data_IF_976567206649
#
_entry.id   IF_976567206649
#
_cell.length_a   1.000
_cell.length_b   1.000
_cell.length_c   1.000
_cell.angle_alpha   90.00
_cell.angle_beta   90.00
_cell.angle_gamma   90.00
#
_symmetry.space_group_name_H-M   'P 1'
#
loop_
_entity.id
_entity.type
_entity.pdbx_description
1 polymer ?
#
# COMPACT_ATOMS: atom_id res chain seq x y z
N UNK A 1 17.53 -9.16 -2.40
CA UNK A 1 17.97 -8.48 -0.86
C UNK A 1 16.06 -8.51 -0.08
N UNK A 2 15.58 -9.62 0.59
CA UNK A 2 14.59 -9.69 1.24
C UNK A 2 15.14 -8.31 2.37
N UNK A 3 14.17 -7.06 2.26
CA UNK A 3 13.94 -6.20 3.93
C UNK A 3 13.50 -7.08 4.39
N UNK A 4 13.95 -7.29 5.63
CA UNK A 4 13.40 -7.46 7.35
C UNK A 4 12.48 -6.71 7.48
N UNK A 5 11.17 -6.59 7.43
CA UNK A 5 10.32 -5.58 7.84
C UNK A 5 9.74 -6.17 8.99
N UNK A 6 10.82 -4.88 10.68
CA UNK A 6 10.24 -5.50 11.87
C UNK A 6 9.16 -4.95 12.02
N UNK A 7 7.92 -6.33 12.00
CA UNK A 7 6.44 -6.09 11.88
C UNK A 7 6.51 -5.32 13.80
N UNK A 8 6.43 -4.06 14.19
CA UNK A 8 6.37 -3.86 16.05
C UNK A 8 5.51 -4.16 15.99
N UNK A 9 5.51 -4.26 17.22
CA UNK A 9 3.86 -4.62 18.31
C UNK A 9 2.83 -3.94 17.42
N UNK A 10 3.14 -2.78 17.55
CA UNK A 10 2.27 -1.23 17.27
C UNK A 10 1.80 -1.66 15.97
N UNK A 11 2.52 -2.38 14.62
CA UNK A 11 2.12 -3.02 13.37
C UNK A 11 1.51 -3.70 12.91
N UNK A 12 1.72 -5.02 14.16
CA UNK A 12 0.57 -6.41 14.35
C UNK A 12 -0.65 -5.70 14.85
N UNK A 13 -0.87 -5.02 16.19
CA UNK A 13 -2.07 -4.80 16.99
C UNK A 13 -2.73 -3.79 15.36
N UNK A 14 -2.10 -3.18 14.42
CA UNK A 14 -3.10 -2.49 13.68
C UNK A 14 -3.40 -3.19 12.69
N UNK A 15 -3.06 -4.09 12.40
CA UNK A 15 -2.97 -5.04 11.12
C UNK A 15 -4.29 -6.66 11.38
N UNK A 16 -3.76 -6.64 12.92
CA UNK A 16 -5.34 -7.03 13.12
C UNK A 16 -6.45 -6.75 13.60
N UNK A 17 -6.03 -5.42 14.34
CA UNK A 17 -7.51 -4.34 14.02
C UNK A 17 -8.39 -4.68 12.74
N UNK A 18 -7.86 -4.78 11.60
CA UNK A 18 -7.95 -4.35 10.12
C UNK A 18 -8.01 -5.73 9.52
N UNK A 19 -8.17 -6.92 10.04
CA UNK A 19 -8.33 -8.56 9.37
C UNK A 19 -7.51 -8.18 7.77
N UNK A 20 -5.90 -7.89 7.93
CA UNK A 20 -4.70 -8.02 7.29
C UNK A 20 -3.59 -8.85 7.88
N UNK A 21 -3.59 -9.52 7.53
CA UNK A 21 -2.16 -10.75 6.99
C UNK A 21 -0.94 -10.28 7.16
N UNK A 22 0.31 -10.81 7.59
CA UNK A 22 1.96 -10.07 7.42
C UNK A 22 1.59 -10.07 5.40
N UNK A 23 1.56 -11.60 4.85
CA UNK A 23 1.22 -11.66 3.48
C UNK A 23 0.61 -10.61 2.79
N UNK A 24 -0.81 -10.28 3.34
CA UNK A 24 -1.53 -8.81 2.92
C UNK A 24 -1.06 -8.00 2.49
N UNK A 25 -0.18 -7.16 3.32
CA UNK A 25 0.44 -6.18 3.41
C UNK A 25 1.93 -6.45 2.53
N UNK A 26 3.00 -7.76 2.79
CA UNK A 26 3.56 -7.70 1.76
C UNK A 26 2.73 -7.79 0.36
N UNK A 27 2.45 -8.19 0.20
CA UNK A 27 1.48 -8.36 -1.29
C UNK A 27 1.17 -6.72 -1.94
N UNK A 28 0.92 -5.89 -1.32
CA UNK A 28 0.78 -4.60 -0.95
C UNK A 28 2.01 -3.68 -1.28
N UNK A 29 2.94 -4.00 -0.54
CA UNK A 29 4.20 -3.48 -0.72
C UNK A 29 4.91 -3.83 -2.41
N UNK A 30 4.65 -5.09 -2.63
CA UNK A 30 5.22 -5.67 -3.80
C UNK A 30 4.35 -5.14 -4.63
N UNK A 31 3.22 -5.41 -5.16
CA UNK A 31 2.17 -5.19 -6.19
C UNK A 31 2.27 -3.52 -5.99
N UNK A 32 1.68 -2.62 -5.23
CA UNK A 32 1.18 -1.66 -4.95
C UNK A 32 1.97 -0.57 -5.50
N UNK A 33 1.52 0.60 -6.03
CA UNK A 33 2.05 1.74 -6.24
C UNK A 33 2.80 3.12 -5.11
N UNK A 34 4.14 2.89 -4.98
CA UNK A 34 4.32 4.07 -4.25
C UNK A 34 4.54 4.99 -4.46
N UNK A 35 3.98 5.99 -3.17
CA UNK A 35 3.78 7.46 -3.54
C UNK A 35 4.49 7.72 -2.17
N UNK A 36 5.52 9.00 -2.34
CA UNK A 36 6.09 9.77 -0.99
C UNK A 36 5.20 11.01 -1.10
N UNK A 37 4.86 11.05 0.34
CA UNK A 37 3.98 12.30 0.49
C UNK A 37 4.28 12.63 1.73
N UNK A 38 4.15 13.75 2.31
CA UNK A 38 4.09 14.30 3.80
C UNK A 38 5.65 13.86 4.29
N UNK A 39 6.26 12.73 3.68
CA UNK A 39 7.44 12.13 4.93
C UNK A 39 7.14 11.21 5.03
N UNK A 40 6.82 10.14 4.35
CA UNK A 40 6.09 8.81 4.92
C UNK A 40 5.99 8.23 3.46
N UNK A 41 6.48 6.73 3.54
CA UNK A 41 6.21 5.87 2.30
C UNK A 41 4.31 5.41 1.97
N UNK A 42 3.78 5.42 1.39
CA UNK A 42 2.27 5.22 1.25
C UNK A 42 2.34 4.15 -0.44
N UNK A 43 2.44 3.04 0.03
CA UNK A 43 1.92 1.88 -1.43
C UNK A 43 0.64 1.97 -1.43
N UNK A 44 0.05 1.71 -2.24
CA UNK A 44 -1.51 2.04 -2.75
C UNK A 44 -1.60 1.16 -3.50
N UNK A 45 -2.71 0.00 -3.27
CA UNK A 45 -2.90 -1.16 -4.28
C UNK A 45 -3.97 -1.04 -5.16
N UNK A 46 -4.04 -0.56 -6.49
CA UNK A 46 -4.80 -0.64 -7.40
C UNK A 46 -5.25 -2.59 -8.04
N UNK A 47 -6.56 -2.00 -8.93
CA UNK A 47 -6.98 -2.86 -9.27
C UNK A 47 -6.01 -3.43 -10.27
N UNK A 48 -5.63 -2.55 -11.23
CA UNK A 48 -4.82 -2.74 -12.41
C UNK A 48 -3.16 -3.04 -12.12
N UNK A 49 -3.04 -3.03 -10.87
CA UNK A 49 -1.50 -3.41 -10.29
C UNK A 49 -1.25 -4.95 -10.10
N UNK A 50 -3.13 -5.47 -9.84
CA UNK A 50 -3.31 -6.70 -9.73
C UNK A 50 -2.85 -7.75 -10.97
N UNK A 51 -2.02 -8.71 -10.55
CA UNK A 51 -1.88 -9.73 -11.51
C UNK A 51 -3.55 -10.27 -11.95
N UNK A 52 -3.84 -10.65 -13.07
CA UNK A 52 -5.03 -11.33 -13.31
C UNK A 52 -5.28 -12.33 -12.97
N UNK A 53 -5.06 -12.98 -12.16
CA UNK A 53 -4.46 -14.58 -11.72
C UNK A 53 -4.52 -14.72 -10.25
N UNK A 54 -4.36 -13.39 -9.61
CA UNK A 54 -4.86 -13.43 -8.17
C UNK A 54 -5.59 -12.52 -8.14
N UNK A 55 -6.48 -11.71 -8.69
CA UNK A 55 -7.29 -10.52 -8.88
C UNK A 55 -8.85 -11.58 -7.97
N UNK A 56 -9.19 -12.11 -8.14
CA UNK A 56 -10.15 -13.07 -7.04
C UNK A 56 -9.80 -13.26 -5.96
N UNK A 57 -8.52 -13.36 -6.03
CA UNK A 57 -7.99 -14.21 -4.27
C UNK A 57 -7.70 -12.95 -3.57
N UNK A 58 -7.09 -11.11 -4.13
CA UNK A 58 -7.18 -10.26 -3.40
C UNK A 58 -8.07 -9.19 -3.74
N UNK A 59 -9.21 -9.53 -4.21
CA UNK A 59 -9.70 -8.23 -4.72
C UNK A 59 -10.81 -7.78 -3.49
N UNK A 60 -10.08 -8.49 -2.27
CA UNK A 60 -10.28 -7.47 -0.89
C UNK A 60 -9.28 -6.74 -0.71
N UNK A 61 -7.99 -6.82 -0.80
CA UNK A 61 -7.16 -5.82 -1.04
C UNK A 61 -7.19 -4.61 -1.57
N UNK A 62 -7.95 -4.65 -3.00
CA UNK A 62 -7.84 -3.09 -3.79
C UNK A 62 -8.25 -2.12 -2.79
N UNK A 63 -7.47 -1.34 -2.99
CA UNK A 63 -7.70 0.43 -2.05
C UNK A 63 -7.34 0.17 -1.10
N UNK A 64 -6.49 -1.18 -1.12
CA UNK A 64 -5.69 -0.99 0.96
C UNK A 64 -4.39 -0.17 0.31
N UNK A 65 -3.93 0.62 1.41
CA UNK A 65 -3.02 1.48 1.73
C UNK A 65 -2.17 1.45 2.75
N UNK A 66 -0.82 0.43 2.30
CA UNK A 66 -0.04 1.21 3.58
C UNK A 66 0.83 2.06 3.74
N UNK A 67 1.01 2.68 5.16
CA UNK A 67 1.88 3.78 5.57
C UNK A 67 3.10 3.33 5.90
N UNK A 68 4.04 3.53 5.26
CA UNK A 68 5.34 3.12 6.20
C UNK A 68 6.17 4.50 6.41
N UNK A 69 7.26 4.44 7.33
CA UNK A 69 8.13 5.77 8.09
C UNK A 69 8.88 5.70 6.16
N UNK A 70 10.12 6.64 6.73
CA UNK A 70 10.56 7.35 5.20
C UNK A 70 11.70 6.21 5.08
N UNK A 71 12.20 5.03 6.29
CA UNK A 71 12.71 4.33 5.75
C UNK A 71 12.29 2.93 5.44
N UNK A 72 10.95 2.60 5.30
CA UNK A 72 10.25 1.65 4.75
C UNK A 72 10.75 0.36 6.06
N UNK A 73 10.52 0.54 6.91
CA UNK A 73 11.11 -0.25 7.82
C UNK A 73 10.55 -0.51 8.57
N UNK A 74 9.19 0.60 9.35
CA UNK A 74 7.76 0.47 10.12
C UNK A 74 6.83 1.04 9.38
N UNK A 75 5.70 0.11 9.32
CA UNK A 75 4.42 0.15 9.41
C UNK A 75 3.94 1.03 10.36
N UNK A 76 3.64 2.53 9.66
CA UNK A 76 2.93 3.41 10.70
C UNK A 76 1.38 3.17 10.74
N UNK A 77 0.86 2.52 9.76
CA UNK A 77 -0.46 2.50 9.48
C UNK A 77 -0.98 1.37 8.07
N UNK A 78 -2.05 0.63 8.27
CA UNK A 78 -2.36 0.25 6.97
C UNK A 78 -3.93 0.32 6.96
N UNK A 79 -4.43 0.98 6.09
CA UNK A 79 -5.88 1.11 6.35
C UNK A 79 -6.43 0.72 4.53
N UNK A 80 -7.92 0.73 4.73
CA UNK A 80 -8.64 0.35 3.45
C UNK A 80 -9.52 1.34 3.49
N UNK A 81 -9.63 2.04 2.14
CA UNK A 81 -10.62 3.24 2.07
C UNK A 81 -10.79 3.19 0.16
N UNK A 82 -11.82 2.19 0.47
CA UNK A 82 -12.64 2.88 -0.89
C UNK A 82 -13.20 4.30 -1.57
N UNK A 83 -13.01 5.02 -0.77
CA UNK A 83 -13.44 6.33 -1.25
C UNK A 83 -12.28 7.33 -0.94
N UNK A 84 -11.35 6.92 -0.54
CA UNK A 84 -10.07 7.60 -0.44
C UNK A 84 -9.45 7.29 -1.60
N UNK A 85 -9.22 6.10 -2.59
CA UNK A 85 -8.76 5.70 -3.78
C UNK A 85 -9.40 6.90 -4.50
N UNK A 86 -10.51 7.71 -4.65
CA UNK A 86 -10.73 8.56 -5.42
C UNK A 86 -9.16 9.76 -5.34
N UNK A 87 -9.66 10.50 -4.41
CA UNK A 87 -8.65 11.40 -3.88
C UNK A 87 -7.22 10.70 -4.13
N UNK A 88 -6.43 9.59 -3.63
CA UNK A 88 -5.74 9.19 -3.71
C UNK A 88 -5.33 8.57 -5.17
N UNK A 89 -6.13 8.46 -6.11
CA UNK A 89 -5.76 7.90 -7.04
C UNK A 89 -5.76 8.86 -8.05
N UNK A 90 -6.37 10.27 -7.86
CA UNK A 90 -6.49 11.64 -8.60
C UNK A 90 -4.55 12.03 -8.38
N UNK A 91 -4.46 12.14 -7.06
CA UNK A 91 -3.28 12.58 -6.69
C UNK A 91 -1.93 11.29 -7.48
N UNK A 92 -1.94 10.40 -7.19
CA UNK A 92 -1.17 9.04 -8.11
C UNK A 92 -1.46 9.47 -9.45
N UNK A 93 -2.42 9.65 -9.98
CA UNK A 93 -2.46 9.78 -11.36
C UNK A 93 -1.98 11.08 -12.08
N UNK A 94 -1.92 12.09 -11.12
CA UNK A 94 -1.37 13.06 -11.57
C UNK A 94 0.47 13.12 -11.63
N UNK A 95 0.43 12.75 -10.53
CA UNK A 95 2.33 12.36 -10.16
C UNK A 95 2.90 11.69 -11.56
N UNK A 96 2.17 10.42 -11.56
CA UNK A 96 2.32 9.23 -12.67
C UNK A 96 2.37 10.37 -14.04
N UNK A 97 1.37 11.29 -14.79
CA UNK A 97 0.83 11.86 -15.42
C UNK A 97 2.44 12.90 -16.17
N UNK A 98 2.92 13.66 -14.48
CA UNK A 98 4.04 14.60 -14.53
C UNK A 98 5.71 13.91 -14.55
N UNK A 99 5.47 12.38 -14.55
CA UNK A 99 6.90 11.60 -14.40
C UNK A 99 6.73 11.46 -15.76
N UNK A 100 5.97 11.23 -16.82
CA UNK A 100 5.91 10.43 -17.93
C UNK A 100 5.99 11.65 -19.18
N UNK A 101 6.10 12.63 -18.72
CA UNK A 101 6.39 14.17 -19.82
C UNK A 101 7.57 14.23 -19.14
N UNK A 102 8.65 14.13 -18.91
CA UNK A 102 10.48 14.07 -18.53
C UNK A 102 10.82 12.70 -19.38
#
# INVERSE_FOLDING_TARGET
MMQEMELSNHALTRMAQRNLSAEDVEYVIQFGYLVRSGGALHYFLRYDDIPKVDRKRVQRLEGTTVLMDRSGQFIITVYRNRRGLKVLRQKVKWEIEQRTLH
#
